data_IF_280439322143
#
_entry.id   IF_280439322143
#
_cell.length_a   1.000
_cell.length_b   1.000
_cell.length_c   1.000
_cell.angle_alpha   90.00
_cell.angle_beta   90.00
_cell.angle_gamma   90.00
#
_symmetry.space_group_name_H-M   'P 1'
#
loop_
_entity.id
_entity.type
_entity.pdbx_description
1 polymer ?
#
# COMPACT_ATOMS: atom_id res chain seq x y z
N UNK A 1 19.99 1.81 -24.73
CA UNK A 1 19.60 2.10 -23.26
C UNK A 1 18.61 2.52 -22.31
N UNK A 2 17.60 2.93 -23.17
CA UNK A 2 16.76 3.74 -23.17
C UNK A 2 15.72 2.74 -22.48
N UNK A 3 15.52 1.56 -22.28
CA UNK A 3 14.19 0.98 -22.28
C UNK A 3 14.38 0.74 -20.62
N UNK A 4 15.59 0.47 -19.77
CA UNK A 4 15.63 0.16 -18.46
C UNK A 4 14.96 1.12 -17.70
N UNK A 5 14.97 2.67 -18.21
CA UNK A 5 14.40 3.63 -17.05
C UNK A 5 12.78 3.47 -17.40
N UNK A 6 12.04 3.64 -18.40
CA UNK A 6 10.71 3.53 -18.69
C UNK A 6 10.07 2.09 -18.23
N UNK A 7 10.78 0.75 -17.72
CA UNK A 7 10.35 -0.08 -16.99
C UNK A 7 10.30 0.04 -15.62
N UNK A 8 11.44 0.82 -15.21
CA UNK A 8 11.56 1.00 -14.00
C UNK A 8 10.33 1.89 -13.07
N UNK A 9 9.90 2.80 -14.15
CA UNK A 9 9.12 3.36 -13.55
C UNK A 9 7.50 2.68 -13.23
N UNK A 10 6.88 2.30 -14.51
CA UNK A 10 6.12 1.38 -15.07
C UNK A 10 6.24 0.42 -13.50
N UNK A 11 6.80 -0.18 -13.73
CA UNK A 11 6.89 -1.19 -12.41
C UNK A 11 6.76 -0.60 -10.88
N UNK A 12 7.60 0.74 -10.78
CA UNK A 12 6.93 1.59 -9.31
C UNK A 12 5.93 2.07 -9.19
N UNK A 13 5.06 2.29 -10.49
CA UNK A 13 3.54 2.55 -10.65
C UNK A 13 2.75 1.50 -10.72
N UNK A 14 2.85 0.37 -10.76
CA UNK A 14 2.22 -0.93 -10.66
C UNK A 14 1.97 -1.57 -9.65
N UNK A 15 2.91 -1.48 -8.94
CA UNK A 15 3.08 -1.82 -7.24
C UNK A 15 2.76 -0.76 -6.64
N UNK A 16 2.12 0.30 -6.65
CA UNK A 16 1.46 1.24 -6.08
C UNK A 16 -0.03 1.47 -6.23
N UNK A 17 -0.16 0.82 -7.27
CA UNK A 17 -1.79 0.63 -7.86
C UNK A 17 -1.83 -0.80 -7.14
N UNK A 18 -1.02 -1.96 -7.16
CA UNK A 18 -1.50 -3.04 -6.87
C UNK A 18 -1.60 -2.76 -5.09
N UNK A 19 -0.35 -1.79 -4.23
CA UNK A 19 -1.00 -1.43 -2.28
C UNK A 19 -1.88 -1.48 -2.54
N UNK A 20 -2.48 -0.37 -3.14
CA UNK A 20 -3.90 0.88 -2.79
C UNK A 20 -5.04 -0.12 -3.57
N UNK A 21 -5.03 -1.06 -4.54
CA UNK A 21 -6.25 -1.95 -4.07
C UNK A 21 -6.36 -3.01 -3.43
N UNK A 22 -5.34 -3.46 -2.64
CA UNK A 22 -5.23 -4.70 -2.10
C UNK A 22 -5.40 -3.72 -0.97
N UNK A 23 -5.04 -2.68 -0.54
CA UNK A 23 -5.55 -1.96 1.15
C UNK A 23 -6.82 -1.41 0.97
N UNK A 24 -7.77 -1.11 -0.14
CA UNK A 24 -8.87 -0.79 -0.60
C UNK A 24 -9.92 -1.97 -0.08
N UNK A 25 -9.54 -3.32 -0.70
CA UNK A 25 -10.27 -4.58 -0.39
C UNK A 25 -10.05 -4.65 0.88
N UNK A 26 -8.87 -4.83 1.54
CA UNK A 26 -8.33 -4.71 2.94
C UNK A 26 -9.46 -3.77 3.77
N UNK A 27 -9.66 -2.44 3.49
CA UNK A 27 -10.65 -1.73 4.18
C UNK A 27 -12.09 -2.15 4.05
N UNK A 28 -12.63 -2.60 2.57
CA UNK A 28 -13.94 -2.92 2.65
C UNK A 28 -14.36 -3.77 3.48
N UNK A 29 -13.21 -5.08 3.42
CA UNK A 29 -13.35 -6.52 4.13
C UNK A 29 -13.50 -6.66 5.16
N UNK A 30 -12.51 -5.78 6.10
CA UNK A 30 -12.76 -4.78 7.61
C UNK A 30 -13.88 -4.39 8.13
N UNK A 31 -14.88 -3.77 6.52
CA UNK A 31 -16.41 -3.26 7.30
C UNK A 31 -17.57 -3.89 6.97
N UNK A 32 -17.01 -4.90 5.87
CA UNK A 32 -18.56 -5.43 5.33
C UNK A 32 -18.67 -6.56 6.11
N UNK A 33 -17.50 -7.71 5.87
CA UNK A 33 -17.51 -9.10 6.90
C UNK A 33 -18.43 -8.66 8.30
N UNK A 34 -17.72 -8.02 9.05
CA UNK A 34 -18.39 -7.77 10.03
C UNK A 34 -19.75 -7.13 10.12
N UNK A 35 -20.54 -6.62 9.53
CA UNK A 35 -22.02 -6.16 9.13
C UNK A 35 -22.64 -7.15 8.71
N UNK A 36 -21.92 -8.17 7.62
CA UNK A 36 -22.87 -9.41 6.73
C UNK A 36 -22.93 -10.60 7.86
N UNK A 37 -21.64 -10.64 8.74
CA UNK A 37 -22.01 -11.44 9.98
C UNK A 37 -22.90 -11.20 11.16
N UNK A 38 -23.19 -10.08 11.13
CA UNK A 38 -23.75 -9.60 12.24
C UNK A 38 -25.66 -9.02 11.71
N UNK A 39 -25.67 -9.37 10.03
CA UNK A 39 -26.92 -9.39 9.28
C UNK A 39 -27.21 -10.88 9.24
N UNK A 40 -26.84 -11.52 8.98
CA UNK A 40 -26.96 -13.27 8.27
C UNK A 40 -26.50 -13.96 9.43
N UNK A 41 -26.90 -15.04 10.14
CA UNK A 41 -26.35 -15.86 10.89
C UNK A 41 -25.22 -16.91 10.51
N UNK A 42 -24.68 -16.47 9.86
CA UNK A 42 -23.16 -16.97 8.97
C UNK A 42 -22.48 -17.61 10.15
N UNK A 43 -22.88 -17.93 11.22
CA UNK A 43 -21.80 -18.11 12.45
C UNK A 43 -21.06 -19.25 12.08
N UNK A 44 -20.88 -20.28 11.46
CA UNK A 44 -19.88 -21.35 10.67
C UNK A 44 -19.00 -20.79 9.74
N UNK A 45 -19.08 -19.73 8.68
CA UNK A 45 -18.39 -19.33 7.74
C UNK A 45 -17.59 -18.16 8.49
N UNK A 46 -18.07 -17.17 9.25
CA UNK A 46 -17.41 -15.83 9.66
C UNK A 46 -15.79 -15.99 10.20
N UNK A 47 -15.62 -16.72 10.88
CA UNK A 47 -14.35 -17.16 11.51
C UNK A 47 -13.53 -17.76 10.76
N UNK A 48 -13.67 -18.20 9.75
CA UNK A 48 -12.55 -18.34 8.36
C UNK A 48 -12.95 -17.26 7.54
N UNK A 49 -13.52 -17.01 7.61
CA UNK A 49 -13.29 -15.25 6.73
C UNK A 49 -12.88 -14.36 7.25
N UNK A 50 -12.88 -14.19 8.41
CA UNK A 50 -12.19 -13.12 9.41
C UNK A 50 -10.57 -13.17 10.00
N UNK A 51 -10.31 -14.65 10.04
CA UNK A 51 -8.73 -14.84 10.30
C UNK A 51 -7.74 -15.58 9.59
N UNK A 52 -8.39 -15.80 8.17
CA UNK A 52 -7.32 -15.99 6.79
C UNK A 52 -7.39 -14.63 6.40
N UNK A 53 -8.35 -13.92 6.00
CA UNK A 53 -8.09 -12.61 5.47
C UNK A 53 -6.93 -11.76 5.77
N UNK A 54 -7.29 -11.21 7.18
CA UNK A 54 -5.66 -10.62 7.88
C UNK A 54 -4.04 -10.83 7.14
N UNK A 55 -4.05 -12.06 7.69
CA UNK A 55 -2.69 -12.98 7.06
C UNK A 55 -1.95 -12.83 5.96
N UNK A 56 -3.44 -13.35 4.90
CA UNK A 56 -3.21 -12.93 3.20
C UNK A 56 -2.90 -11.75 3.27
N UNK A 57 -3.56 -10.93 3.72
CA UNK A 57 -3.70 -9.60 3.19
C UNK A 57 -2.30 -8.31 3.75
N UNK A 58 -1.95 -9.19 4.77
CA UNK A 58 -0.35 -8.77 4.80
C UNK A 58 0.72 -9.57 4.27
N UNK A 59 0.25 -10.84 3.64
CA UNK A 59 1.62 -11.51 2.58
C UNK A 59 1.19 -10.75 1.14
N UNK A 60 0.14 -10.10 1.21
CA UNK A 60 0.06 -9.16 -0.17
C UNK A 60 0.81 -8.12 -0.02
N UNK A 61 0.60 -7.29 1.08
CA UNK A 61 0.90 -6.07 1.23
C UNK A 61 2.42 -6.02 1.42
N UNK A 62 3.14 -7.06 2.05
CA UNK A 62 4.35 -6.72 2.67
C UNK A 62 5.43 -6.57 1.02
N UNK A 63 4.95 -7.52 0.34
CA UNK A 63 6.33 -7.02 -1.16
C UNK A 63 5.94 -5.51 -1.77
N UNK A 64 4.56 -5.20 -1.67
CA UNK A 64 4.38 -3.85 -2.28
C UNK A 64 4.75 -2.45 -1.11
N UNK A 65 5.11 -2.45 -0.10
CA UNK A 65 5.91 -2.21 1.22
C UNK A 65 7.58 -2.05 0.79
N UNK A 66 7.91 -2.89 0.84
CA UNK A 66 9.33 -3.72 0.02
C UNK A 66 9.79 -3.13 -0.88
N UNK A 67 8.99 -3.17 -2.15
CA UNK A 67 9.25 -2.35 -3.26
C UNK A 67 9.03 -1.20 -3.16
N UNK A 68 8.00 -0.28 -2.58
CA UNK A 68 7.81 1.05 -2.66
C UNK A 68 9.15 1.74 -1.63
N UNK A 69 9.43 1.10 -0.67
CA UNK A 69 10.29 1.84 0.16
C UNK A 69 11.88 1.85 -0.46
N UNK A 70 12.17 0.42 -1.20
CA UNK A 70 13.31 0.32 -1.80
C UNK A 70 13.14 1.87 -3.33
N UNK A 71 12.45 1.89 -3.90
CA UNK A 71 12.45 2.78 -4.72
C UNK A 71 11.86 4.31 -4.42
N UNK A 72 11.66 4.40 -3.15
CA UNK A 72 11.09 6.07 -2.44
C UNK A 72 12.37 6.52 -2.04
N UNK A 73 13.70 5.79 -2.20
CA UNK A 73 14.99 6.12 -1.89
C UNK A 73 15.42 7.79 -1.20
N UNK A 74 14.31 8.62 -1.17
CA UNK A 74 14.63 10.13 -0.97
C UNK A 74 13.31 10.40 0.00
N UNK A 75 12.55 10.01 0.40
CA UNK A 75 11.07 10.36 1.17
C UNK A 75 10.85 9.30 1.89
N UNK A 76 11.76 9.85 2.94
CA UNK A 76 11.26 9.21 4.50
C UNK A 76 10.02 8.98 4.91
N UNK A 77 9.28 10.27 4.47
CA UNK A 77 7.74 10.40 5.37
C UNK A 77 7.01 9.62 4.85
N UNK A 78 7.38 9.09 3.38
CA UNK A 78 6.14 7.98 2.68
C UNK A 78 6.81 6.73 3.25
N UNK A 79 7.60 6.17 3.38
CA UNK A 79 8.25 4.83 4.31
C UNK A 79 7.67 4.65 5.20
N UNK A 80 7.62 6.01 6.08
CA UNK A 80 7.02 6.15 7.61
C UNK A 80 5.91 5.62 7.59
N UNK A 81 4.47 6.44 6.87
CA UNK A 81 3.45 6.36 6.59
C UNK A 81 2.90 5.21 6.09
N UNK A 82 3.64 3.79 4.76
CA UNK A 82 3.61 2.52 4.82
C UNK A 82 4.11 1.45 5.96
N UNK A 83 5.15 2.19 6.36
CA UNK A 83 5.50 1.28 7.49
C UNK A 83 4.66 1.62 8.90
N UNK A 84 4.10 2.16 9.22
CA UNK A 84 3.17 2.67 10.12
C UNK A 84 1.67 2.00 9.68
N UNK A 85 1.29 2.12 8.84
CA UNK A 85 0.29 1.60 8.16
C UNK A 85 -0.10 -0.03 8.31
N UNK A 86 1.07 -0.52 7.42
CA UNK A 86 1.36 -2.20 8.36
C UNK A 86 1.69 -2.61 9.76
N UNK A 87 2.24 -1.57 10.68
CA UNK A 87 2.17 -2.51 12.13
C UNK A 87 0.78 -1.81 12.40
N UNK A 88 0.13 -0.76 12.02
CA UNK A 88 -1.34 -1.31 12.36
C UNK A 88 -2.37 -2.06 12.16
N UNK A 89 -1.84 -2.32 11.06
CA UNK A 89 -2.70 -3.74 10.73
C UNK A 89 -2.38 -4.89 11.42
N UNK A 90 -0.87 -5.08 11.58
CA UNK A 90 -1.03 -6.47 12.53
C UNK A 90 -0.22 -6.29 13.66
N UNK A 91 -0.52 -5.15 13.99
CA UNK A 91 -0.85 -5.00 15.53
C UNK A 91 -2.72 -5.26 15.88
N UNK A 92 -3.33 -4.52 15.41
CA UNK A 92 -4.79 -4.54 15.33
C UNK A 92 -5.13 -5.97 15.08
N UNK A 93 -5.04 -6.66 14.23
CA UNK A 93 -4.86 -8.19 14.31
C UNK A 93 -4.24 -9.00 15.05
N UNK A 94 -2.94 -8.96 15.53
CA UNK A 94 -2.72 -9.64 16.61
C UNK A 94 -3.22 -9.12 17.90
N UNK A 95 -3.30 -8.01 18.49
CA UNK A 95 -4.34 -7.61 19.61
C UNK A 95 -5.68 -7.29 19.72
N UNK A 96 -6.17 -7.33 18.67
CA UNK A 96 -8.00 -7.39 18.38
C UNK A 96 -8.22 -9.09 18.81
N UNK A 97 -7.46 -10.03 17.94
CA UNK A 97 -7.71 -11.26 18.21
C UNK A 97 -7.06 -12.03 19.49
N UNK A 98 -6.30 -11.65 19.73
CA UNK A 98 -5.87 -12.45 21.03
C UNK A 98 -6.50 -11.91 22.43
N UNK A 99 -6.45 -10.08 22.40
CA UNK A 99 -6.75 -9.61 23.94
C UNK A 99 -8.16 -8.68 24.13
N UNK A 100 -8.11 -7.65 22.95
CA UNK A 100 -9.22 -6.87 23.08
C UNK A 100 -10.50 -6.89 22.43
N UNK A 101 -10.51 -7.47 21.33
CA UNK A 101 -11.55 -7.78 20.78
C UNK A 101 -11.80 -7.61 19.21
N UNK A 102 -13.10 -7.54 18.62
CA UNK A 102 -13.27 -7.55 17.53
C UNK A 102 -13.48 -5.73 17.03
N UNK A 103 -13.91 -5.29 17.75
CA UNK A 103 -14.02 -3.54 17.74
C UNK A 103 -12.76 -3.16 17.46
N UNK A 104 -11.63 -3.12 18.70
CA UNK A 104 -10.93 -2.62 18.16
C UNK A 104 -9.51 -3.04 16.98
N UNK A 105 -9.70 -4.45 17.13
CA UNK A 105 -9.86 -5.02 15.49
C UNK A 105 -10.18 -4.26 14.57
N UNK A 106 -11.28 -4.18 14.23
CA UNK A 106 -11.60 -3.56 12.93
C UNK A 106 -11.37 -2.24 12.68
N UNK A 107 -11.39 -1.38 13.84
CA UNK A 107 -10.97 0.57 13.97
C UNK A 107 -9.49 0.46 13.72
N UNK A 108 -9.01 -0.65 14.29
CA UNK A 108 -6.99 -0.62 14.00
C UNK A 108 -6.57 -1.01 12.62
N UNK A 109 -7.52 -1.68 12.00
CA UNK A 109 -6.92 -2.63 11.18
C UNK A 109 -7.69 -1.55 9.87
N UNK A 110 -8.60 -0.72 9.41
CA UNK A 110 -8.75 0.00 8.62
C UNK A 110 -8.15 1.69 8.56
N UNK A 111 -8.05 1.48 10.35
CA UNK A 111 -7.23 3.31 10.14
C UNK A 111 -6.01 2.86 9.74
N UNK A 112 -5.63 1.83 9.70
CA UNK A 112 -3.83 1.09 9.04
C UNK A 112 -4.29 0.94 7.70
N UNK A 113 -5.21 0.68 7.39
CA UNK A 113 -5.90 0.55 5.58
C UNK A 113 -5.60 1.86 5.40
N UNK A 114 -6.44 3.29 5.64
CA UNK A 114 -5.93 4.33 5.53
C UNK A 114 -4.85 4.86 4.93
N UNK A 115 -4.40 4.15 6.34
CA UNK A 115 -2.88 5.23 6.15
C UNK A 115 -1.90 4.64 5.14
N UNK A 116 -1.86 3.00 4.57
CA UNK A 116 -1.44 2.70 3.27
C UNK A 116 -1.49 3.01 1.94
N UNK A 117 -3.33 3.13 1.53
CA UNK A 117 -3.70 4.00 0.48
C UNK A 117 -3.21 5.21 0.75
N UNK A 118 -3.05 6.37 1.24
CA UNK A 118 -2.56 7.76 1.85
C UNK A 118 -0.68 7.58 1.91
N UNK A 119 -0.29 6.35 1.92
CA UNK A 119 1.20 5.80 1.14
C UNK A 119 1.29 5.96 0.61
N UNK A 120 0.97 4.86 -0.05
CA UNK A 120 0.47 4.55 -1.63
C UNK A 120 0.45 5.78 -2.86
N UNK A 121 -0.45 6.21 -2.49
CA UNK A 121 -0.99 7.39 -3.26
C UNK A 121 0.16 8.86 -3.23
N UNK A 122 0.53 8.79 -1.64
CA UNK A 122 1.92 9.90 -2.24
C UNK A 122 2.97 9.60 -2.70
N UNK A 123 3.01 8.33 -2.70
CA UNK A 123 4.35 7.31 -3.44
C UNK A 123 4.20 7.87 -5.18
N UNK A 124 3.02 7.11 -5.19
CA UNK A 124 2.44 7.52 -6.56
C UNK A 124 2.91 9.00 -7.30
N UNK A 125 2.10 9.88 -6.43
CA UNK A 125 2.43 11.46 -6.21
C UNK A 125 3.78 11.72 -6.59
N UNK A 126 4.59 11.47 -6.06
CA UNK A 126 5.70 11.92 -5.85
C UNK A 126 6.44 11.30 -7.24
N UNK A 127 6.26 10.09 -7.42
CA UNK A 127 6.93 9.45 -8.53
C UNK A 127 6.28 10.23 -9.94
N UNK A 128 5.22 10.92 -9.74
CA UNK A 128 4.67 11.70 -10.79
C UNK A 128 5.11 13.20 -11.39
N UNK A 129 5.14 13.84 -9.54
CA UNK A 129 5.98 15.63 -9.60
C UNK A 129 7.21 15.82 -9.60
N UNK A 130 7.65 14.46 -9.33
CA UNK A 130 9.22 15.22 -9.36
C UNK A 130 9.91 15.14 -10.67
N UNK A 131 11.02 16.47 -10.65
CA UNK A 131 11.03 16.51 -11.75
C UNK A 131 13.25 16.08 -11.83
N UNK A 132 13.84 16.20 -10.62
CA UNK A 132 14.93 15.87 -10.06
C UNK A 132 15.72 15.02 -10.85
N UNK A 133 16.58 15.45 -11.93
CA UNK A 133 17.33 14.53 -12.76
C UNK A 133 18.32 13.58 -12.16
N UNK A 134 19.00 13.62 -10.91
CA UNK A 134 19.72 12.83 -10.13
C UNK A 134 18.64 11.83 -9.31
N UNK A 135 17.23 11.62 -9.35
CA UNK A 135 16.47 10.42 -8.62
C UNK A 135 16.51 9.38 -10.18
N UNK A 136 17.01 8.06 -9.56
CA UNK A 136 17.28 6.67 -10.46
C UNK A 136 15.43 6.25 -10.98
N UNK A 137 14.66 7.10 -10.45
CA UNK A 137 12.91 7.01 -11.13
C UNK A 137 12.59 8.09 -11.71
N UNK A 138 13.35 8.51 -12.97
CA UNK A 138 13.03 9.62 -13.63
C UNK A 138 13.81 8.96 -15.21
N UNK A 139 12.79 9.18 -16.05
CA UNK A 139 13.75 9.18 -17.41
C UNK A 139 14.22 10.57 -17.51
N UNK A 140 15.72 10.26 -17.50
CA UNK A 140 16.87 11.18 -17.88
C UNK A 140 16.06 12.10 -19.25
N UNK A 141 15.48 12.90 -19.19
CA UNK A 141 15.08 13.88 -20.20
C UNK A 141 16.18 14.56 -21.15
N UNK A 142 16.60 13.05 -22.30
CA UNK A 142 17.12 13.46 -23.60
C UNK A 142 16.53 14.87 -24.27
N UNK A 143 16.30 15.85 -23.69
CA UNK A 143 15.40 16.83 -24.48
C UNK A 143 16.21 18.78 -23.93
N UNK A 144 17.45 18.53 -24.02
CA UNK A 144 17.98 19.75 -24.28
C UNK A 144 19.19 20.28 -24.81
N UNK A 145 19.02 19.17 -25.79
CA UNK A 145 20.09 19.85 -27.16
C UNK A 145 19.06 19.38 -28.54
N UNK A 146 18.23 20.44 -28.81
CA UNK A 146 17.30 20.75 -30.18
C UNK A 146 17.61 21.90 -30.30
N UNK A 147 17.72 23.00 -29.66
CA UNK A 147 17.60 24.33 -30.18
C UNK A 147 19.24 25.30 -30.45
N UNK A 148 20.06 24.43 -30.33
CA UNK A 148 21.40 25.65 -30.96
C UNK A 148 22.06 25.16 -31.86
N UNK A 149 21.92 24.35 -32.96
CA UNK A 149 22.28 24.02 -33.93
C UNK A 149 21.70 24.09 -35.32
N UNK A 150 21.01 25.43 -35.24
CA UNK A 150 20.24 25.98 -36.93
C UNK A 150 21.34 26.78 -37.14
#
# INVERSE_FOLDING_TARGET
>A
MKSLSEKSITASVLWDRFGISVSVICAIHCLFVPIIAALLPLTSLSPVLHDWAHPVFILLIAPTIYYASRRSHYDSKIVRYLGAGFLLITFGWLLGHFWIGYWFETTTTFIGSILLIVGHWKNYKHHRTCKVASHKHHPVAEEENKIHSS
#
